data_IF_614177681720
#
_entry.id   IF_614177681720
#
_cell.length_a   1.000
_cell.length_b   1.000
_cell.length_c   1.000
_cell.angle_alpha   90.00
_cell.angle_beta   90.00
_cell.angle_gamma   90.00
#
_symmetry.space_group_name_H-M   'P 1'
#
loop_
_entity.id
_entity.type
_entity.pdbx_description
1 polymer ?
#
# COMPACT_ATOMS: atom_id res chain seq x y z
N UNK A 1 44.97 -13.44 4.12
CA UNK A 1 43.42 -13.68 3.86
C UNK A 1 42.57 -12.90 4.84
N UNK A 2 42.31 -11.96 4.77
CA UNK A 2 41.13 -11.63 5.78
C UNK A 2 40.03 -11.49 5.10
N UNK A 3 39.36 -12.47 5.72
CA UNK A 3 37.34 -12.92 5.51
C UNK A 3 37.36 -11.42 6.62
N UNK A 4 36.82 -10.57 5.69
CA UNK A 4 35.70 -9.44 5.96
C UNK A 4 34.27 -10.43 6.29
N UNK A 5 34.23 -10.81 8.04
CA UNK A 5 32.71 -10.75 7.75
C UNK A 5 31.97 -9.27 7.87
N UNK A 6 31.45 -10.26 6.41
CA UNK A 6 30.48 -9.00 5.62
C UNK A 6 29.48 -8.93 7.35
N UNK A 7 28.67 -7.92 7.71
CA UNK A 7 27.92 -7.69 8.61
C UNK A 7 26.53 -7.74 8.15
N UNK A 8 25.66 -8.80 8.48
CA UNK A 8 24.36 -8.47 7.30
C UNK A 8 23.52 -7.46 8.03
N UNK A 9 23.06 -6.96 7.51
CA UNK A 9 22.17 -6.11 8.00
C UNK A 9 20.86 -6.08 8.57
N UNK A 10 20.65 -6.25 10.01
CA UNK A 10 19.93 -6.20 11.17
C UNK A 10 18.38 -5.35 10.77
N UNK A 11 17.61 -6.34 10.84
CA UNK A 11 16.03 -5.15 10.95
C UNK A 11 16.23 -3.87 11.51
N UNK A 12 16.66 -3.46 12.22
CA UNK A 12 16.84 -2.06 12.88
C UNK A 12 18.02 -1.48 12.21
N UNK A 13 19.17 -1.49 11.70
CA UNK A 13 19.59 -1.06 10.76
C UNK A 13 19.14 -0.66 9.22
N UNK A 14 17.47 -1.42 8.81
CA UNK A 14 16.91 -1.64 8.06
C UNK A 14 15.87 -0.78 8.19
N UNK A 15 15.33 -0.77 9.18
CA UNK A 15 14.60 0.41 10.26
C UNK A 15 15.11 1.62 9.78
N UNK A 16 16.41 1.82 10.54
CA UNK A 16 16.55 3.29 10.18
C UNK A 16 17.22 3.79 8.92
N UNK A 17 17.11 2.84 7.78
CA UNK A 17 17.61 3.07 6.38
C UNK A 17 16.49 3.39 5.90
N UNK A 18 14.74 3.19 5.64
CA UNK A 18 13.98 3.33 5.85
C UNK A 18 13.31 4.73 5.91
N UNK A 19 14.06 5.17 7.73
CA UNK A 19 13.02 6.18 8.41
C UNK A 19 13.97 7.38 7.89
N UNK A 20 15.21 7.28 8.05
CA UNK A 20 16.07 8.12 6.95
C UNK A 20 15.57 8.61 5.44
N UNK A 21 15.41 10.07 5.92
CA UNK A 21 14.36 10.58 4.57
C UNK A 21 15.02 10.53 3.20
N UNK A 22 16.65 11.53 3.74
CA UNK A 22 17.58 11.48 3.15
C UNK A 22 18.35 9.68 2.21
N UNK A 23 18.76 9.22 2.94
CA UNK A 23 19.30 7.87 2.59
C UNK A 23 17.83 7.13 1.70
N UNK A 24 16.72 7.28 1.99
CA UNK A 24 15.60 6.38 1.85
C UNK A 24 15.57 7.36 -0.01
N UNK A 25 15.69 8.86 0.18
CA UNK A 25 15.49 9.50 -1.03
C UNK A 25 16.75 8.94 -2.19
N UNK A 26 18.00 8.58 -1.79
CA UNK A 26 18.90 8.41 -2.53
C UNK A 26 19.14 7.01 -2.78
N UNK A 27 18.36 5.82 -1.89
CA UNK A 27 18.27 4.42 -2.57
C UNK A 27 17.29 4.43 -3.48
N UNK A 28 16.31 5.21 -3.65
CA UNK A 28 14.62 5.00 -4.47
C UNK A 28 15.33 6.31 -5.51
N UNK A 29 16.03 7.04 -5.87
CA UNK A 29 16.63 7.98 -6.62
C UNK A 29 15.17 8.94 -6.96
N UNK A 30 14.76 9.34 -5.63
CA UNK A 30 13.41 10.36 -5.41
C UNK A 30 13.33 11.22 -4.30
N UNK A 31 13.01 12.15 -4.11
CA UNK A 31 12.62 12.64 -2.86
C UNK A 31 11.20 12.90 -2.58
N UNK A 32 11.67 11.11 -1.27
CA UNK A 32 10.88 10.42 -0.64
C UNK A 32 10.88 10.54 0.57
N UNK A 33 9.65 10.72 1.68
CA UNK A 33 10.24 9.90 2.95
C UNK A 33 8.96 8.44 3.43
N UNK A 34 9.11 8.14 4.21
CA UNK A 34 8.53 7.45 4.46
C UNK A 34 7.48 7.68 5.82
N UNK A 35 5.97 7.30 5.52
CA UNK A 35 5.28 7.91 6.20
C UNK A 35 4.37 6.49 7.21
N UNK A 36 4.43 5.48 6.75
CA UNK A 36 4.16 4.41 7.71
C UNK A 36 5.02 3.21 7.52
N UNK A 37 4.73 2.42 8.65
CA UNK A 37 5.71 1.50 8.64
C UNK A 37 5.58 -0.16 8.77
N UNK A 38 6.04 -1.07 8.90
CA UNK A 38 5.36 -2.39 9.05
C UNK A 38 6.32 -3.40 8.79
N UNK A 39 7.16 -3.50 9.84
CA UNK A 39 7.96 -4.94 10.12
C UNK A 39 7.52 -5.67 10.61
N UNK A 40 8.10 -6.68 9.62
CA UNK A 40 8.20 -8.43 10.13
C UNK A 40 9.77 -8.93 9.91
N UNK A 41 10.32 -8.96 11.20
CA UNK A 41 11.67 -9.10 11.42
C UNK A 41 12.49 -10.23 10.91
N UNK A 42 13.64 -9.87 9.83
CA UNK A 42 14.31 -10.59 9.11
C UNK A 42 13.52 -11.31 7.86
N UNK A 43 12.63 -10.44 7.48
CA UNK A 43 11.59 -10.98 6.77
C UNK A 43 11.51 -9.97 5.14
N UNK A 44 10.85 -8.39 6.06
CA UNK A 44 10.56 -7.64 5.46
C UNK A 44 10.63 -6.07 6.32
N UNK A 45 10.76 -4.85 5.32
CA UNK A 45 10.35 -4.02 5.91
C UNK A 45 9.65 -3.11 4.83
N UNK A 46 8.63 -2.72 5.25
CA UNK A 46 7.50 -2.26 4.11
C UNK A 46 7.34 -0.54 4.97
N UNK A 47 6.84 0.72 3.71
CA UNK A 47 6.67 1.81 4.10
C UNK A 47 5.72 2.30 3.56
N UNK A 48 4.85 2.77 3.34
CA UNK A 48 4.25 3.99 2.26
C UNK A 48 5.25 4.98 2.04
N UNK A 49 4.93 5.83 1.05
CA UNK A 49 5.99 6.75 0.53
C UNK A 49 5.20 8.00 0.38
N UNK A 50 5.45 8.89 0.78
CA UNK A 50 5.05 10.15 0.56
C UNK A 50 6.26 11.54 -0.39
N UNK A 51 6.00 12.04 -1.59
CA UNK A 51 6.79 12.85 -1.66
C UNK A 51 7.10 14.17 -0.83
N UNK A 52 8.11 13.97 -0.99
CA UNK A 52 8.94 15.39 -0.15
C UNK A 52 8.86 17.20 0.31
N UNK A 53 7.97 17.24 -1.12
CA UNK A 53 7.48 18.47 -1.26
C UNK A 53 6.15 18.77 -1.23
N UNK A 54 5.54 18.00 -1.38
CA UNK A 54 4.24 18.15 -1.92
C UNK A 54 3.24 17.48 -0.50
N UNK A 55 4.10 16.52 0.24
CA UNK A 55 3.37 15.72 1.13
C UNK A 55 2.55 14.42 0.71
N UNK A 56 2.33 14.27 -0.77
CA UNK A 56 1.11 13.48 -1.16
C UNK A 56 1.63 12.03 -0.95
N UNK A 57 1.08 10.87 -1.28
CA UNK A 57 1.11 9.44 -1.66
C UNK A 57 1.64 9.22 -2.91
N UNK A 58 3.01 8.81 -2.48
CA UNK A 58 2.84 8.43 -4.23
C UNK A 58 3.42 6.51 -4.58
N UNK A 59 3.36 5.97 -3.45
CA UNK A 59 3.74 4.08 -3.59
C UNK A 59 3.81 4.18 -2.18
N UNK A 60 4.73 2.61 -2.42
CA UNK A 60 5.29 2.26 -1.55
C UNK A 60 6.76 1.37 -1.64
N UNK A 61 7.86 1.22 -0.89
CA UNK A 61 8.67 0.81 -1.08
C UNK A 61 8.86 -0.57 0.32
N UNK A 62 9.75 -1.59 -0.10
CA UNK A 62 9.69 -2.64 0.91
C UNK A 62 11.42 -3.31 0.62
N UNK A 63 12.40 -3.50 1.83
CA UNK A 63 13.02 -4.15 1.85
C UNK A 63 12.55 -6.00 2.53
N UNK A 64 13.57 -6.24 0.86
CA UNK A 64 12.98 -7.95 1.80
C UNK A 64 14.41 -9.14 1.99
N UNK A 65 14.19 -9.61 2.83
CA UNK A 65 15.63 -10.97 3.36
C UNK A 65 15.14 -11.99 2.32
N UNK A 66 16.33 -12.45 1.75
CA UNK A 66 16.14 -13.90 1.40
C UNK A 66 15.19 -14.86 1.11
N UNK A 67 14.65 -14.85 2.32
CA UNK A 67 13.33 -15.72 2.80
C UNK A 67 12.42 -15.13 2.06
N UNK A 68 12.44 -13.86 1.74
CA UNK A 68 11.07 -13.54 1.02
C UNK A 68 11.74 -12.89 0.23
N UNK A 69 12.37 -13.47 -1.03
CA UNK A 69 12.80 -12.62 -2.24
C UNK A 69 11.43 -13.46 -3.30
N UNK A 70 10.98 -14.36 -3.55
CA UNK A 70 9.98 -15.19 -3.92
C UNK A 70 8.76 -13.79 -4.27
N UNK A 71 8.66 -12.91 -2.78
CA UNK A 71 7.14 -11.67 -3.06
C UNK A 71 7.93 -10.75 -4.11
N UNK A 72 9.23 -10.44 -4.56
CA UNK A 72 9.53 -9.48 -5.64
C UNK A 72 9.10 -9.74 -6.87
N UNK A 73 9.31 -11.37 -7.50
CA UNK A 73 9.23 -11.93 -8.46
C UNK A 73 7.68 -11.51 -8.83
N UNK A 74 6.89 -12.17 -7.06
CA UNK A 74 5.22 -12.64 -7.46
C UNK A 74 4.78 -10.91 -7.55
N UNK A 75 5.00 -10.04 -7.05
CA UNK A 75 4.71 -8.66 -7.49
C UNK A 75 4.83 -8.23 -8.97
N UNK A 76 6.00 -8.66 -9.39
CA UNK A 76 6.07 -8.28 -10.95
C UNK A 76 5.07 -8.82 -12.45
N UNK A 77 5.25 -9.88 -11.67
CA UNK A 77 4.41 -11.08 -12.45
C UNK A 77 2.61 -10.43 -12.39
N UNK A 78 1.98 -9.90 -10.98
CA UNK A 78 0.95 -10.01 -10.77
C UNK A 78 0.69 -8.62 -11.62
N UNK A 79 1.40 -7.47 -11.45
CA UNK A 79 1.39 -6.35 -12.31
C UNK A 79 1.34 -6.66 -13.49
N UNK A 80 1.90 -7.62 -14.28
CA UNK A 80 1.92 -7.80 -15.26
C UNK A 80 0.74 -8.55 -16.25
N UNK A 81 0.22 -9.60 -15.29
CA UNK A 81 -1.12 -10.07 -15.16
C UNK A 81 -2.59 -9.61 -15.24
N UNK A 82 -2.12 -7.92 -14.48
CA UNK A 82 -3.12 -6.95 -14.57
C UNK A 82 -3.03 -5.89 -15.57
N UNK A 83 -2.02 -5.86 -16.62
CA UNK A 83 -1.74 -5.12 -17.89
C UNK A 83 -1.34 -3.97 -17.20
N UNK A 84 -0.83 -3.28 -15.87
CA UNK A 84 -0.52 -2.49 -14.99
C UNK A 84 0.69 -1.43 -16.03
N UNK A 85 0.50 -0.39 -16.50
CA UNK A 85 1.61 0.27 -17.48
C UNK A 85 2.82 0.53 -16.78
N UNK A 86 3.03 0.54 -14.94
CA UNK A 86 4.09 0.44 -14.48
C UNK A 86 4.04 -0.80 -13.34
N UNK A 87 5.56 -1.15 -13.59
CA UNK A 87 5.63 -2.69 -12.75
C UNK A 87 6.55 -1.96 -11.43
N UNK A 88 6.53 -2.95 -10.42
CA UNK A 88 7.62 -2.16 -9.28
C UNK A 88 8.78 -2.48 -9.89
N UNK A 89 9.63 -1.89 -9.39
CA UNK A 89 11.20 -1.86 -9.87
C UNK A 89 11.97 -2.53 -8.42
N UNK A 90 12.48 -3.49 -8.65
CA UNK A 90 13.52 -4.55 -7.55
C UNK A 90 15.33 -3.93 -8.18
N UNK A 91 15.41 -3.79 -6.89
CA UNK A 91 17.18 -3.76 -7.02
C UNK A 91 17.75 -4.60 -5.75
N UNK A 92 18.97 -5.08 -5.82
CA UNK A 92 19.53 -5.59 -5.34
C UNK A 92 20.41 -4.86 -4.36
N UNK A 93 20.44 -4.84 -3.29
CA UNK A 93 21.52 -4.45 -2.38
C UNK A 93 22.54 -5.38 -2.27
N UNK A 94 23.32 -4.39 -1.01
CA UNK A 94 24.26 -4.97 -0.75
C UNK A 94 24.04 -5.86 0.45
N UNK A 95 24.27 -7.25 0.77
CA UNK A 95 24.15 -8.21 1.93
C UNK A 95 22.70 -9.16 1.81
N UNK A 96 22.53 -9.06 0.27
CA UNK A 96 21.37 -10.61 -0.14
C UNK A 96 19.98 -9.49 -0.13
N UNK A 97 19.83 -8.53 -0.23
CA UNK A 97 18.55 -7.85 0.53
C UNK A 97 18.28 -7.32 -1.39
N UNK A 98 17.02 -7.52 -1.01
CA UNK A 98 16.20 -6.89 -2.38
C UNK A 98 15.31 -4.87 -2.05
N UNK A 99 15.46 -4.15 -2.23
CA UNK A 99 14.72 -3.24 -2.28
C UNK A 99 14.12 -3.71 -3.41
N UNK A 100 12.25 -3.24 -3.04
CA UNK A 100 11.66 -3.51 -4.34
C UNK A 100 10.60 -1.95 -3.95
N UNK A 101 10.06 -1.04 -4.74
CA UNK A 101 9.38 -0.49 -4.88
C UNK A 101 8.24 -0.08 -5.79
N UNK A 102 7.37 0.40 -5.90
CA UNK A 102 5.96 1.01 -6.85
C UNK A 102 5.24 2.07 -6.52
N UNK A 103 4.08 2.28 -7.39
CA UNK A 103 3.06 3.22 -7.03
C UNK A 103 2.15 2.92 -6.15
N UNK A 104 1.57 3.17 -5.66
CA UNK A 104 0.15 2.73 -5.11
C UNK A 104 -1.09 1.92 -5.95
N UNK A 105 -0.95 1.76 -7.61
CA UNK A 105 -1.26 0.82 -8.11
C UNK A 105 -0.86 -0.40 -8.42
N UNK A 106 0.25 -0.35 -7.93
CA UNK A 106 1.88 -1.66 -8.48
C UNK A 106 1.63 -2.56 -6.97
N UNK A 107 0.60 -1.81 -5.80
CA UNK A 107 0.57 -2.52 -4.50
C UNK A 107 0.41 -3.97 -4.39
N UNK A 108 1.33 -5.05 -4.01
CA UNK A 108 1.42 -6.08 -4.55
C UNK A 108 0.17 -6.93 -3.47
N UNK A 109 -0.99 -6.45 -2.73
CA UNK A 109 -2.19 -6.93 -1.89
C UNK A 109 -2.96 -5.95 -2.51
N UNK A 110 -2.83 -4.57 -3.12
CA UNK A 110 -3.86 -3.92 -3.34
C UNK A 110 -4.54 -3.79 -4.52
N UNK A 111 -3.42 -3.76 -5.64
CA UNK A 111 -3.33 -3.80 -7.23
C UNK A 111 -4.60 -4.82 -7.75
N UNK A 112 -4.49 -5.44 -7.15
CA UNK A 112 -5.78 -6.84 -7.77
C UNK A 112 -8.10 -5.93 -7.47
N UNK A 113 -7.69 -5.68 -6.20
CA UNK A 113 -8.71 -5.59 -5.60
C UNK A 113 -8.82 -3.83 -5.68
N UNK A 114 -8.04 -3.59 -6.68
CA UNK A 114 -8.02 -1.40 -7.14
C UNK A 114 -8.31 -1.65 -8.81
N UNK A 115 -7.71 -2.89 -9.13
CA UNK A 115 -7.70 -3.27 -10.91
C UNK A 115 -9.65 -3.62 -11.18
N UNK A 116 -9.78 -4.49 -10.25
CA UNK A 116 -11.59 -4.87 -9.89
C UNK A 116 -12.24 -3.64 -10.14
N UNK A 117 -12.22 -2.90 -8.99
CA UNK A 117 -13.10 -1.45 -8.62
C UNK A 117 -12.57 -0.51 -10.03
N UNK A 118 -11.51 -0.35 -10.25
CA UNK A 118 -11.56 0.33 -11.63
C UNK A 118 -12.24 -0.35 -12.92
N UNK A 119 -12.31 -1.71 -13.18
CA UNK A 119 -12.92 -2.26 -14.47
C UNK A 119 -14.53 -1.98 -13.44
N UNK A 120 -15.02 -1.72 -12.73
CA UNK A 120 -16.79 -1.40 -12.13
C UNK A 120 -16.62 0.22 -11.91
N UNK A 121 -15.96 1.01 -12.91
CA UNK A 121 -15.50 2.37 -12.82
C UNK A 121 -15.66 2.63 -11.45
N UNK A 122 -15.18 2.33 -10.54
CA UNK A 122 -15.11 3.08 -9.02
C UNK A 122 -13.55 2.91 -8.70
N UNK A 123 -12.90 3.85 -8.56
CA UNK A 123 -13.06 5.10 -8.88
C UNK A 123 -13.06 5.58 -9.94
N UNK A 124 -14.01 6.31 -10.93
CA UNK A 124 -14.14 6.78 -12.01
C UNK A 124 -12.51 7.22 -12.58
N UNK A 125 -11.71 7.95 -11.71
CA UNK A 125 -10.40 8.60 -12.21
C UNK A 125 -10.20 9.03 -10.41
N UNK A 126 -8.12 9.05 -10.45
CA UNK A 126 -8.07 9.39 -9.21
C UNK A 126 -6.16 9.68 -9.29
N UNK A 127 -6.01 10.71 -8.55
CA UNK A 127 -4.35 10.84 -8.58
C UNK A 127 -4.14 10.66 -7.03
N UNK A 128 -2.69 11.08 -6.98
CA UNK A 128 -1.85 11.39 -5.69
C UNK A 128 -2.75 12.38 -4.85
N UNK A 129 -3.54 13.41 -4.89
CA UNK A 129 -4.12 14.34 -3.93
C UNK A 129 -5.13 13.38 -3.28
N UNK A 130 -5.78 12.49 -4.03
CA UNK A 130 -7.21 11.96 -3.39
C UNK A 130 -6.85 10.57 -3.21
N UNK A 131 -5.54 10.26 -2.45
CA UNK A 131 -5.28 9.38 -1.30
C UNK A 131 -5.58 10.03 -0.21
N UNK A 132 -6.87 9.76 0.88
CA UNK A 132 -6.76 10.34 1.77
C UNK A 132 -6.30 9.26 2.96
N UNK A 133 -5.99 7.99 2.59
CA UNK A 133 -5.18 6.96 3.13
C UNK A 133 -4.61 6.08 2.50
N UNK A 134 -3.66 5.19 2.97
CA UNK A 134 -2.64 4.55 2.27
C UNK A 134 -2.27 3.84 3.18
N UNK A 135 -1.93 2.88 3.56
CA UNK A 135 -1.51 1.19 4.31
C UNK A 135 -0.86 0.38 3.30
N UNK A 136 0.46 0.22 2.92
CA UNK A 136 0.84 -0.52 2.36
C UNK A 136 0.23 -2.02 2.32
N UNK A 137 -0.36 -2.81 1.53
CA UNK A 137 -0.55 -4.63 1.88
C UNK A 137 -1.55 -4.68 2.79
N UNK A 138 -2.52 -3.39 2.98
CA UNK A 138 -3.81 -3.69 4.01
C UNK A 138 -4.73 -2.73 3.41
N UNK A 139 -4.49 -1.55 3.23
CA UNK A 139 -6.26 -0.39 2.66
C UNK A 139 -5.44 0.07 2.09
N UNK A 140 -6.16 1.21 1.09
CA UNK A 140 -6.03 2.31 0.52
C UNK A 140 -7.38 3.10 1.19
N UNK A 141 -7.75 4.45 0.99
CA UNK A 141 -8.82 5.27 0.93
C UNK A 141 -8.43 6.26 0.38
N UNK A 142 -9.40 6.59 -0.74
CA UNK A 142 -9.42 7.31 -2.00
C UNK A 142 -10.66 7.77 -1.43
N UNK A 143 -10.71 9.55 -2.05
CA UNK A 143 -11.94 10.47 -2.42
C UNK A 143 -12.40 10.29 -4.03
N UNK A 144 -13.43 9.98 -4.17
CA UNK A 144 -13.89 9.90 -5.57
C UNK A 144 -14.65 10.96 -6.23
N UNK A 145 -14.78 12.13 -6.00
CA UNK A 145 -15.68 13.55 -6.10
C UNK A 145 -16.42 13.62 -4.98
N UNK A 146 -17.93 12.99 -4.57
CA UNK A 146 -18.57 13.50 -3.16
C UNK A 146 -18.42 11.58 -2.42
N UNK A 147 -17.60 11.10 -2.94
CA UNK A 147 -17.61 9.89 -2.35
C UNK A 147 -15.90 9.06 -1.84
N UNK A 148 -15.96 8.25 -0.78
CA UNK A 148 -14.97 8.14 -0.27
C UNK A 148 -14.98 6.48 -0.94
N UNK A 149 -13.66 5.79 -1.02
CA UNK A 149 -13.58 4.28 -1.11
C UNK A 149 -13.24 3.82 -0.33
N UNK A 150 -12.78 2.97 -0.07
CA UNK A 150 -12.30 1.96 1.06
C UNK A 150 -11.70 0.51 0.39
N UNK A 151 -10.63 0.56 -0.04
CA UNK A 151 -9.86 -1.31 -0.29
C UNK A 151 -9.45 -1.87 0.93
N UNK A 152 -9.68 -3.21 0.92
CA UNK A 152 -8.88 -3.90 1.83
C UNK A 152 -8.67 -4.87 1.29
N UNK A 153 -7.03 -5.26 2.09
CA UNK A 153 -6.66 -6.71 1.44
C UNK A 153 -7.67 -8.08 1.77
N UNK A 154 -8.08 -7.78 3.02
CA UNK A 154 -9.40 -9.23 3.47
C UNK A 154 -10.76 -8.79 3.46
N UNK A 155 -11.28 -9.90 3.05
CA UNK A 155 -12.76 -9.62 3.23
C UNK A 155 -13.08 -8.65 4.53
N UNK A 156 -14.52 -8.94 4.61
CA UNK A 156 -15.05 -7.73 5.73
C UNK A 156 -14.86 -8.17 7.42
N UNK A 157 -14.05 -7.46 7.86
CA UNK A 157 -13.86 -7.86 9.43
C UNK A 157 -15.07 -7.56 10.41
N UNK A 158 -15.19 -8.05 11.79
CA UNK A 158 -16.23 -7.87 12.84
C UNK A 158 -16.44 -6.38 12.95
N UNK A 159 -15.48 -4.97 12.23
CA UNK A 159 -16.17 -3.90 12.31
C UNK A 159 -17.25 -3.75 11.38
N UNK A 160 -17.21 -4.45 9.86
CA UNK A 160 -17.82 -4.19 9.05
C UNK A 160 -19.73 -4.72 8.90
N UNK A 161 -19.23 -6.11 9.76
CA UNK A 161 -20.33 -6.58 10.40
C UNK A 161 -21.24 -5.97 11.11
N UNK A 162 -20.46 -5.35 12.48
CA UNK A 162 -21.05 -4.33 12.92
C UNK A 162 -21.58 -3.65 12.22
N UNK A 163 -21.20 -2.44 11.81
CA UNK A 163 -21.30 -1.40 10.61
C UNK A 163 -22.42 -1.67 9.93
N UNK A 164 -22.34 -2.93 9.39
CA UNK A 164 -23.88 -3.03 8.44
C UNK A 164 -25.25 -3.87 9.29
N UNK A 165 -24.93 -4.43 10.75
CA UNK A 165 -25.83 -4.19 11.27
C UNK A 165 -26.58 -3.60 12.01
N UNK A 166 -25.50 -2.32 12.47
CA UNK A 166 -26.22 -0.60 13.25
C UNK A 166 -27.11 -0.03 11.58
N UNK A 167 -26.15 -0.07 10.41
CA UNK A 167 -27.20 0.29 9.21
C UNK A 167 -28.65 0.20 8.96
N UNK A 168 -28.67 -1.60 9.08
CA UNK A 168 -29.84 -2.05 9.74
C UNK A 168 -31.22 -1.60 10.69
N UNK A 169 -30.37 -0.95 11.46
CA UNK A 169 -31.09 -0.43 12.80
C UNK A 169 -31.52 1.20 11.97
N UNK A 170 -32.51 1.49 12.82
CA UNK A 170 -33.12 3.05 12.46
C UNK A 170 -31.48 4.02 12.35
N UNK A 171 -31.69 4.98 11.56
CA UNK A 171 -30.32 5.79 10.70
C UNK A 171 -29.85 6.47 12.58
N UNK A 172 -28.54 6.18 12.63
CA UNK A 172 -27.65 6.52 13.70
C UNK A 172 -27.74 8.02 13.30
N UNK A 173 -27.41 9.09 14.03
CA UNK A 173 -26.95 10.10 13.46
C UNK A 173 -25.05 9.97 13.75
N UNK A 174 -24.99 10.27 12.91
CA UNK A 174 -23.32 10.09 12.34
C UNK A 174 -22.86 9.27 12.37
N UNK A 175 -23.39 7.87 12.30
CA UNK A 175 -23.37 6.74 11.15
C UNK A 175 -23.04 7.42 9.53
N UNK A 176 -22.46 7.01 8.83
CA UNK A 176 -22.26 7.32 7.45
C UNK A 176 -22.97 5.34 6.71
N UNK A 177 -23.57 6.21 5.92
CA UNK A 177 -23.94 4.67 5.12
C UNK A 177 -22.56 4.14 4.43
N UNK A 178 -22.51 3.13 4.55
CA UNK A 178 -21.56 2.37 4.16
C UNK A 178 -21.55 1.41 3.27
N UNK A 179 -21.24 1.01 1.73
CA UNK A 179 -21.96 0.27 0.51
C UNK A 179 -20.98 -0.50 0.54
N UNK A 180 -21.38 -2.24 0.32
CA UNK A 180 -20.21 -2.75 -0.06
C UNK A 180 -20.22 -3.20 -1.57
N UNK A 181 -19.31 -3.22 -2.05
CA UNK A 181 -19.17 -3.72 -3.61
C UNK A 181 -19.47 -5.48 -3.84
N UNK A 182 -20.12 -5.95 -3.91
CA UNK A 182 -20.40 -7.44 -3.98
C UNK A 182 -19.67 -7.78 -4.79
N UNK A 183 -19.57 -7.46 -6.07
CA UNK A 183 -18.70 -7.95 -7.26
C UNK A 183 -17.15 -7.90 -6.42
N UNK A 184 -16.75 -7.47 -5.33
CA UNK A 184 -15.27 -7.45 -4.64
C UNK A 184 -15.20 -7.96 -3.26
N UNK A 185 -16.03 -9.20 -3.22
CA UNK A 185 -16.27 -9.95 -1.94
C UNK A 185 -15.71 -9.19 -0.65
N UNK A 186 -16.52 -7.96 -0.50
CA UNK A 186 -16.49 -7.19 0.44
C UNK A 186 -14.89 -6.43 0.79
N UNK A 187 -13.84 -6.89 0.04
CA UNK A 187 -12.56 -5.73 -0.74
C UNK A 187 -12.58 -4.58 -0.75
N UNK A 188 -14.17 -4.08 -1.04
CA UNK A 188 -14.18 -2.63 -1.61
C UNK A 188 -16.03 -2.60 -0.75
N UNK A 189 -15.73 -0.76 -0.23
CA UNK A 189 -16.65 -0.45 0.33
C UNK A 189 -16.95 1.13 -0.33
N UNK A 190 -17.70 1.81 -0.29
CA UNK A 190 -17.90 3.19 -1.06
C UNK A 190 -18.81 3.86 0.10
N UNK A 191 -18.75 5.28 0.36
CA UNK A 191 -19.59 6.17 1.59
C UNK A 191 -19.30 7.54 1.11
N UNK A 192 -20.34 8.02 1.24
CA UNK A 192 -20.34 9.76 1.05
C UNK A 192 -19.09 9.73 1.90
N UNK A 193 -18.45 11.10 0.82
CA UNK A 193 -17.69 12.51 1.44
C UNK A 193 -18.31 13.47 2.21
N UNK A 194 -18.46 13.33 3.53
CA UNK A 194 -18.94 14.38 4.35
C UNK A 194 -17.85 15.36 5.00
N UNK A 195 -16.46 15.68 4.54
CA UNK A 195 -15.29 16.34 4.98
C UNK A 195 -15.80 17.40 3.79
N UNK A 196 -15.09 18.72 4.22
CA UNK A 196 -14.92 19.80 3.34
C UNK A 196 -13.99 19.95 2.78
#
# INVERSE_FOLDING_TARGET
MTSSLIKAMTTADAVAAVLDADRLSELLQRPVRAARLRIKPEVSVLVSLTDRSTGLTVGWARLLWPVSHSKAAQAERLAACLGLAQSPITRSLEEGLLLQCGTVLTDPKLAEPLAQATELGVPSSWEARDVLRYNPSRRLVLRDGSTVLRLRTGGGGPADDVHRALSGLLPVPGLLDSQAVAQCEGRLSVQQWCGD
#
